data_IF_220751058457
#
_entry.id   IF_220751058457
#
_cell.length_a   1.000
_cell.length_b   1.000
_cell.length_c   1.000
_cell.angle_alpha   90.00
_cell.angle_beta   90.00
_cell.angle_gamma   90.00
#
_symmetry.space_group_name_H-M   'P 1'
#
loop_
_entity.id
_entity.type
_entity.pdbx_description
1 polymer ?
#
# COMPACT_ATOMS: atom_id res chain seq x y z
N UNK A 1 9.88 -35.63 -35.85
CA UNK A 1 9.37 -34.05 -36.35
C UNK A 1 8.77 -33.41 -34.87
N UNK A 2 8.77 -34.09 -33.86
CA UNK A 2 8.35 -33.98 -32.22
C UNK A 2 9.42 -32.83 -31.65
N UNK A 3 10.52 -33.31 -31.47
CA UNK A 3 11.88 -32.61 -30.85
C UNK A 3 12.07 -30.77 -30.87
N UNK A 4 11.74 -30.48 -32.09
CA UNK A 4 12.22 -28.95 -31.80
C UNK A 4 11.11 -28.17 -31.74
N UNK A 5 9.41 -28.62 -31.76
CA UNK A 5 8.58 -28.09 -31.52
C UNK A 5 8.37 -28.41 -29.74
N UNK A 6 8.45 -29.25 -29.57
CA UNK A 6 8.52 -29.10 -27.75
C UNK A 6 9.51 -28.62 -27.61
N UNK A 7 10.85 -28.20 -27.73
CA UNK A 7 11.86 -27.21 -27.18
C UNK A 7 11.27 -25.83 -27.49
N UNK A 8 10.92 -25.40 -28.41
CA UNK A 8 10.17 -24.10 -28.55
C UNK A 8 9.40 -23.56 -27.87
N UNK A 9 8.29 -24.75 -27.61
CA UNK A 9 7.40 -25.00 -26.30
C UNK A 9 8.27 -24.48 -25.06
N UNK A 10 9.06 -25.10 -24.85
CA UNK A 10 9.78 -25.01 -23.30
C UNK A 10 10.61 -23.76 -23.33
N UNK A 11 10.96 -23.08 -24.41
CA UNK A 11 11.85 -21.64 -24.66
C UNK A 11 10.78 -20.89 -24.11
N UNK A 12 9.56 -21.01 -24.81
CA UNK A 12 8.74 -19.84 -24.72
C UNK A 12 8.00 -19.72 -23.15
N UNK A 13 7.72 -21.15 -22.89
CA UNK A 13 7.76 -20.98 -20.74
C UNK A 13 8.28 -20.61 -20.39
N UNK A 14 9.68 -20.75 -20.56
CA UNK A 14 10.95 -20.56 -20.22
C UNK A 14 10.69 -18.64 -19.80
N UNK A 15 10.87 -18.03 -21.24
CA UNK A 15 10.40 -16.82 -21.15
C UNK A 15 9.49 -16.18 -20.40
N UNK A 16 8.41 -16.91 -20.61
CA UNK A 16 6.78 -16.38 -19.89
C UNK A 16 7.69 -16.21 -18.60
N UNK A 17 8.05 -17.37 -18.11
CA UNK A 17 8.27 -18.06 -16.34
C UNK A 17 9.43 -16.83 -16.22
N UNK A 18 10.02 -16.09 -17.01
CA UNK A 18 11.13 -15.04 -16.81
C UNK A 18 10.60 -13.63 -16.74
N UNK A 19 9.45 -13.45 -17.23
CA UNK A 19 8.55 -12.47 -17.27
C UNK A 19 7.46 -12.51 -16.45
N UNK A 20 7.20 -13.17 -15.27
CA UNK A 20 6.14 -13.39 -14.65
C UNK A 20 6.61 -13.18 -13.18
N UNK A 21 7.49 -12.31 -13.29
CA UNK A 21 8.15 -11.78 -11.75
C UNK A 21 8.28 -10.34 -11.73
N UNK A 22 7.08 -9.78 -11.94
CA UNK A 22 7.47 -8.29 -11.27
C UNK A 22 7.76 -7.86 -10.53
N UNK A 23 9.50 -6.43 -10.68
CA UNK A 23 10.23 -6.50 -9.85
C UNK A 23 9.54 -6.05 -8.15
N UNK A 24 10.46 -6.13 -7.86
CA UNK A 24 9.69 -5.65 -6.10
C UNK A 24 9.68 -3.94 -6.41
N UNK A 25 10.28 -3.31 -7.11
CA UNK A 25 10.20 -2.14 -7.00
C UNK A 25 8.89 -1.48 -7.96
N UNK A 26 9.01 -2.46 -8.92
CA UNK A 26 7.57 -2.14 -9.68
C UNK A 26 6.11 -2.45 -8.92
N UNK A 27 6.47 -3.26 -8.11
CA UNK A 27 5.37 -4.12 -7.13
C UNK A 27 5.37 -2.79 -5.64
N UNK A 28 6.19 -1.97 -5.49
CA UNK A 28 6.02 -0.81 -4.98
C UNK A 28 5.48 0.37 -5.55
N UNK A 29 6.10 0.60 -6.60
CA UNK A 29 5.81 1.44 -7.55
C UNK A 29 3.96 1.52 -7.70
N UNK A 30 3.26 0.32 -7.96
CA UNK A 30 1.90 -0.12 -7.72
C UNK A 30 0.97 0.85 -6.67
N UNK A 31 1.22 -0.36 -5.47
CA UNK A 31 1.37 0.04 -4.40
C UNK A 31 1.06 2.13 -3.81
N UNK A 32 2.10 3.03 -4.16
CA UNK A 32 2.58 4.02 -4.14
C UNK A 32 1.42 5.11 -4.88
N UNK A 33 1.11 4.40 -5.90
CA UNK A 33 0.31 4.74 -7.21
C UNK A 33 -1.27 4.37 -6.60
N UNK A 34 -1.69 3.73 -6.19
CA UNK A 34 -2.85 3.48 -5.25
C UNK A 34 -3.08 4.46 -4.32
N UNK A 35 -1.86 4.00 -3.30
CA UNK A 35 -2.08 5.23 -2.62
C UNK A 35 -2.28 6.61 -2.26
N UNK A 36 -1.44 6.74 -3.53
CA UNK A 36 -1.75 8.29 -4.17
C UNK A 36 -3.39 8.61 -4.69
N UNK A 37 -3.74 7.74 -5.41
CA UNK A 37 -5.10 7.80 -5.45
C UNK A 37 -6.15 7.66 -4.93
N UNK A 38 -5.99 7.00 -3.70
CA UNK A 38 -7.07 6.72 -2.79
C UNK A 38 -6.89 8.23 -1.71
N UNK A 39 -5.53 8.86 -1.75
CA UNK A 39 -5.42 10.46 -0.57
C UNK A 39 -6.04 11.33 -1.13
N UNK A 40 -5.67 11.37 -2.75
CA UNK A 40 -6.60 12.27 -3.24
C UNK A 40 -8.29 12.49 -3.36
N UNK A 41 -8.47 11.42 -3.46
CA UNK A 41 -9.39 11.26 -3.44
C UNK A 41 -10.31 11.41 -1.78
N UNK A 42 -9.45 11.05 -0.50
CA UNK A 42 -9.79 11.23 1.08
C UNK A 42 -9.46 13.18 1.04
N UNK A 43 -8.61 13.80 0.75
CA UNK A 43 -8.16 14.81 1.30
C UNK A 43 -9.03 16.14 -0.14
N UNK A 44 -9.84 15.19 -1.15
CA UNK A 44 -10.75 15.91 -1.79
C UNK A 44 -12.10 16.23 -0.49
N UNK A 45 -12.10 14.78 0.12
CA UNK A 45 -13.07 15.04 1.04
C UNK A 45 -13.39 15.18 2.61
N UNK A 46 -11.82 15.81 3.12
CA UNK A 46 -11.95 15.70 4.20
C UNK A 46 -10.78 17.38 4.22
N UNK A 47 -10.05 17.85 3.66
CA UNK A 47 -9.32 18.46 3.25
C UNK A 47 -7.97 18.17 4.20
N UNK A 48 -6.69 18.94 4.21
CA UNK A 48 -5.44 18.87 5.10
C UNK A 48 -6.01 18.62 7.11
N UNK A 49 -7.28 17.81 6.94
CA UNK A 49 -7.56 17.50 8.60
C UNK A 49 -6.87 16.22 9.11
N UNK A 50 -5.69 15.75 8.32
CA UNK A 50 -4.56 14.99 9.34
C UNK A 50 -3.46 15.88 9.64
N UNK A 51 -3.83 17.30 9.17
CA UNK A 51 -2.35 18.14 9.63
C UNK A 51 -2.60 19.35 11.21
N UNK A 52 -3.82 19.06 11.32
CA UNK A 52 -4.70 19.77 12.08
C UNK A 52 -3.70 19.68 13.94
N UNK A 53 -3.37 18.48 14.23
CA UNK A 53 -2.04 18.14 15.11
C UNK A 53 -0.76 17.55 15.19
N UNK A 54 -0.62 18.25 14.04
CA UNK A 54 0.81 17.70 12.99
C UNK A 54 1.39 16.51 12.90
N UNK A 55 3.12 16.06 12.92
CA UNK A 55 2.76 14.51 12.95
C UNK A 55 2.24 13.73 14.17
N UNK A 56 2.76 14.40 15.08
CA UNK A 56 1.93 13.50 16.38
C UNK A 56 0.95 13.31 16.15
N UNK A 57 -0.36 13.55 15.83
CA UNK A 57 -1.97 13.57 15.72
C UNK A 57 -1.46 12.15 14.59
N UNK A 58 -0.34 12.50 13.35
CA UNK A 58 -1.11 11.22 12.47
C UNK A 58 -0.72 10.12 12.84
N UNK A 59 0.63 10.31 14.09
CA UNK A 59 1.33 8.58 14.74
C UNK A 59 0.20 8.27 15.15
N UNK A 60 -0.67 9.04 15.89
CA UNK A 60 -1.77 8.54 17.15
C UNK A 60 -2.78 7.68 15.90
N UNK A 61 -3.42 8.07 14.76
CA UNK A 61 -4.08 7.58 13.70
C UNK A 61 -3.34 6.56 13.48
N UNK A 62 -2.66 6.40 13.02
CA UNK A 62 -1.55 5.07 13.08
C UNK A 62 -1.93 3.68 13.96
N UNK A 63 -1.92 4.39 15.25
CA UNK A 63 -2.00 3.43 16.33
C UNK A 63 -3.34 3.08 16.28
N UNK A 64 -4.29 3.36 16.27
CA UNK A 64 -5.84 3.56 16.02
C UNK A 64 -6.05 2.22 15.17
N UNK A 65 -5.78 2.44 13.62
CA UNK A 65 -5.87 1.42 12.75
C UNK A 65 -5.32 0.53 13.12
N UNK A 66 -3.81 0.14 13.98
CA UNK A 66 -3.22 -0.80 13.96
C UNK A 66 -3.70 -1.99 14.94
N UNK A 67 -4.28 -0.85 16.10
CA UNK A 67 -5.01 -1.74 17.43
C UNK A 67 -6.78 -2.04 16.70
N UNK A 68 -7.37 -1.69 15.73
CA UNK A 68 -8.73 -1.79 15.05
C UNK A 68 -8.30 -3.64 14.46
N UNK A 69 -7.41 -3.17 13.40
CA UNK A 69 -6.86 -4.47 12.67
C UNK A 69 -6.35 -5.47 13.82
N UNK A 70 -5.61 -5.57 14.65
CA UNK A 70 -5.20 -6.75 15.85
C UNK A 70 -6.35 -7.04 16.85
N UNK A 71 -7.20 -6.56 16.78
CA UNK A 71 -8.62 -7.00 17.43
C UNK A 71 -9.72 -7.69 16.50
N UNK A 72 -9.41 -7.00 15.49
CA UNK A 72 -10.57 -8.33 14.34
C UNK A 72 -9.49 -9.50 14.41
N UNK A 73 -8.17 -9.55 14.52
CA UNK A 73 -7.39 -10.74 13.74
C UNK A 73 -7.42 -11.92 15.13
N UNK A 74 -7.65 -11.08 16.75
CA UNK A 74 -8.14 -12.14 17.90
C UNK A 74 -9.34 -12.84 18.16
N UNK A 75 -10.26 -12.17 17.57
CA UNK A 75 -11.35 -12.72 17.37
C UNK A 75 -12.29 -14.05 16.66
N UNK A 76 -11.31 -14.17 15.79
CA UNK A 76 -11.83 -15.50 15.01
C UNK A 76 -12.84 -15.35 13.81
N UNK A 77 -12.93 -13.84 14.03
CA UNK A 77 -14.32 -13.76 12.71
C UNK A 77 -13.22 -13.56 11.44
N UNK A 78 -13.03 -15.02 11.17
CA UNK A 78 -12.56 -15.06 9.41
C UNK A 78 -13.00 -13.50 8.59
N UNK A 79 -12.67 -12.84 8.08
CA UNK A 79 -12.74 -11.95 7.27
C UNK A 79 -13.48 -12.00 5.95
N UNK A 80 -14.63 -12.09 6.56
CA UNK A 80 -15.57 -11.90 5.16
C UNK A 80 -15.07 -10.15 4.70
N UNK A 81 -15.08 -10.09 3.63
CA UNK A 81 -14.20 -8.78 2.97
C UNK A 81 -12.94 -8.89 2.67
N UNK A 82 -12.11 -8.80 1.56
CA UNK A 82 -11.18 -8.77 1.54
C UNK A 82 -10.70 -7.05 1.41
N UNK A 83 -11.65 -6.05 1.77
CA UNK A 83 -11.64 -4.82 2.25
C UNK A 83 -10.83 -4.33 3.48
N UNK A 84 -10.31 -5.62 4.57
CA UNK A 84 -10.09 -5.43 5.93
C UNK A 84 -8.93 -5.49 6.34
N UNK A 85 -7.90 -6.19 5.66
CA UNK A 85 -6.38 -5.88 5.55
C UNK A 85 -5.43 -5.14 5.01
N UNK A 86 -5.44 -5.14 3.53
CA UNK A 86 -5.27 -4.72 2.63
C UNK A 86 -5.16 -3.40 2.75
N UNK A 87 -6.08 -2.57 2.39
CA UNK A 87 -6.78 -1.21 2.88
C UNK A 87 -6.40 -0.83 4.11
N UNK A 88 -6.39 -1.28 5.35
CA UNK A 88 -5.88 -0.95 6.01
C UNK A 88 -4.41 -0.73 5.53
N UNK A 89 -3.13 -1.43 5.66
CA UNK A 89 -2.05 -1.67 5.06
C UNK A 89 -1.55 -0.18 4.49
N UNK A 90 -2.82 -0.03 3.00
CA UNK A 90 -2.39 1.30 2.13
C UNK A 90 -2.59 2.52 3.10
N UNK A 91 -3.98 2.55 3.87
CA UNK A 91 -4.27 3.81 4.95
C UNK A 91 -2.71 4.20 5.96
N UNK A 92 -2.02 2.75 6.32
CA UNK A 92 -1.18 3.08 7.09
C UNK A 92 0.14 3.29 6.17
N UNK A 93 0.35 3.24 4.99
CA UNK A 93 1.48 4.02 4.03
C UNK A 93 1.13 5.10 4.07
N UNK A 94 0.02 5.76 3.66
CA UNK A 94 -0.52 7.10 3.73
C UNK A 94 -0.19 7.82 5.06
N UNK A 95 -0.92 7.48 6.00
CA UNK A 95 -0.47 8.14 7.19
C UNK A 95 1.30 7.91 7.66
N UNK A 96 2.15 7.12 6.83
CA UNK A 96 3.68 7.20 7.24
C UNK A 96 3.53 8.53 6.29
N UNK A 97 3.42 8.92 4.77
CA UNK A 97 3.87 9.52 4.39
C UNK A 97 3.60 11.30 4.44
N UNK A 98 1.97 10.76 5.02
CA UNK A 98 1.28 12.31 5.63
C UNK A 98 2.38 13.05 6.73
N UNK A 99 2.73 11.83 8.08
CA UNK A 99 3.82 12.88 8.99
C UNK A 99 5.09 12.99 8.52
N UNK A 100 5.63 12.87 7.15
CA UNK A 100 6.95 12.74 6.58
C UNK A 100 6.29 13.93 6.11
N UNK A 101 5.26 14.51 5.40
CA UNK A 101 5.27 15.91 4.50
C UNK A 101 5.27 17.04 5.93
N UNK A 102 4.26 16.26 6.86
CA UNK A 102 3.91 17.27 8.13
C UNK A 102 5.58 18.19 8.20
N UNK A 103 6.47 16.89 8.52
CA UNK A 103 8.09 16.82 9.44
C UNK A 103 8.74 18.14 8.35
N UNK A 104 8.61 17.81 6.94
CA UNK A 104 9.47 18.39 6.16
C UNK A 104 8.97 19.72 5.55
N UNK A 105 7.73 19.94 5.69
CA UNK A 105 6.81 21.44 5.77
C UNK A 105 7.44 22.39 7.19
N UNK A 106 7.50 21.60 7.98
CA UNK A 106 8.12 22.06 9.25
C UNK A 106 9.65 22.57 9.63
N UNK A 107 10.21 22.03 8.52
CA UNK A 107 11.85 21.99 8.20
C UNK A 107 11.94 23.00 7.00
N UNK A 108 11.26 23.11 6.64
CA UNK A 108 11.17 24.76 5.31
C UNK A 108 10.81 25.52 6.16
N UNK A 109 10.00 25.53 7.21
CA UNK A 109 9.44 26.83 8.04
C UNK A 109 10.39 27.62 9.18
N UNK A 110 12.03 27.12 9.34
CA UNK A 110 12.86 27.47 10.10
C UNK A 110 14.11 27.83 9.93
#
# INVERSE_FOLDING_TARGET
MSNSYESSKQQEELFKASFNKESRVFQMAKVQKEGLELFTKKNADYGDAFANYGPVGVIVRLGDKIQRLSSVSKNGVTLVNNESLRDTLIDLHNYAAMAIMLIDEKSENV
#
